data_IF_778006789659
#
_entry.id   IF_778006789659
#
_cell.length_a   1.000
_cell.length_b   1.000
_cell.length_c   1.000
_cell.angle_alpha   90.00
_cell.angle_beta   90.00
_cell.angle_gamma   90.00
#
_symmetry.space_group_name_H-M   'P 1'
#
loop_
_entity.id
_entity.type
_entity.pdbx_description
1 polymer ?
#
# COMPACT_ATOMS: atom_id res chain seq x y z
N UNK A 1 -14.14 -18.02 -30.27
CA UNK A 1 -12.83 -17.94 -29.13
C UNK A 1 -13.25 -17.75 -27.97
N UNK A 2 -12.93 -18.16 -27.00
CA UNK A 2 -13.06 -17.96 -25.98
C UNK A 2 -11.99 -16.95 -24.87
N UNK A 3 -12.61 -15.67 -24.52
CA UNK A 3 -11.78 -15.21 -23.91
C UNK A 3 -11.71 -15.58 -22.55
N UNK A 4 -10.67 -16.10 -22.33
CA UNK A 4 -10.26 -16.36 -20.73
C UNK A 4 -9.73 -14.86 -20.18
N UNK A 5 -10.85 -14.81 -19.16
CA UNK A 5 -10.70 -13.71 -18.34
C UNK A 5 -9.74 -14.09 -16.99
N UNK A 6 -9.04 -13.83 -16.91
CA UNK A 6 -8.18 -14.17 -15.84
C UNK A 6 -8.58 -12.92 -15.12
N UNK A 7 -8.94 -13.56 -13.55
CA UNK A 7 -9.03 -12.81 -12.62
C UNK A 7 -7.31 -13.55 -11.74
N UNK A 8 -7.03 -12.29 -11.08
CA UNK A 8 -5.71 -12.25 -10.12
C UNK A 8 -6.93 -12.10 -8.75
N UNK A 9 -6.88 -13.35 -8.44
CA UNK A 9 -6.62 -13.75 -6.99
C UNK A 9 -5.74 -13.40 -6.28
N UNK A 10 -5.85 -12.21 -5.56
CA UNK A 10 -4.34 -11.12 -4.71
C UNK A 10 -4.52 -12.17 -3.04
N UNK A 11 -3.57 -12.65 -2.77
CA UNK A 11 -3.67 -13.50 -1.55
C UNK A 11 -3.34 -12.30 -0.58
N UNK A 12 -4.33 -13.02 0.56
CA UNK A 12 -4.71 -12.34 1.83
C UNK A 12 -3.55 -12.88 2.38
N UNK A 13 -2.62 -11.69 3.04
CA UNK A 13 -1.83 -12.10 3.73
C UNK A 13 -2.00 -12.28 5.75
N UNK A 14 -2.26 -13.13 5.71
CA UNK A 14 -2.63 -13.44 7.32
C UNK A 14 -1.36 -13.42 8.23
N UNK A 15 -1.19 -12.37 9.14
CA UNK A 15 -0.61 -12.67 10.68
C UNK A 15 -1.71 -11.68 11.67
N UNK A 16 -1.84 -12.53 12.93
CA UNK A 16 -2.85 -12.55 13.83
C UNK A 16 -1.96 -11.14 14.87
N UNK A 17 -2.84 -10.63 15.08
CA UNK A 17 -2.81 -10.01 16.86
C UNK A 17 -3.38 -8.25 17.14
N UNK A 18 -4.62 -7.83 17.95
CA UNK A 18 -4.66 -7.21 18.57
C UNK A 18 -5.55 -5.94 17.86
N UNK A 19 -6.59 -5.64 17.14
CA UNK A 19 -7.65 -4.43 17.09
C UNK A 19 -8.19 -5.14 15.81
N UNK A 20 -9.07 -5.21 15.48
CA UNK A 20 -10.64 -5.46 14.54
C UNK A 20 -10.46 -3.75 14.28
N UNK A 21 -9.57 -3.17 13.96
CA UNK A 21 -9.30 -1.63 13.49
C UNK A 21 -8.52 -1.24 12.59
N UNK A 22 -9.02 -0.70 11.63
CA UNK A 22 -8.24 -0.22 10.35
C UNK A 22 -7.06 0.37 10.53
N UNK A 23 -6.05 -0.13 10.01
CA UNK A 23 -4.34 0.20 10.37
C UNK A 23 -3.96 1.49 10.38
N UNK A 24 -3.49 2.17 11.08
CA UNK A 24 -2.99 3.78 11.05
C UNK A 24 -2.15 3.43 10.05
N UNK A 25 -1.45 4.90 9.53
CA UNK A 25 -1.41 5.48 8.21
C UNK A 25 0.10 4.93 8.72
N UNK A 26 1.10 4.98 9.47
CA UNK A 26 2.32 4.94 9.59
C UNK A 26 2.71 3.33 10.36
N UNK A 27 1.46 2.01 10.47
CA UNK A 27 1.36 0.79 10.91
C UNK A 27 2.35 0.43 9.75
N UNK A 28 3.50 -0.46 10.43
CA UNK A 28 4.26 -1.82 9.27
C UNK A 28 3.07 -2.18 8.09
N UNK A 29 2.20 -2.60 8.44
CA UNK A 29 1.18 -3.61 7.38
C UNK A 29 0.98 -2.29 6.58
N UNK A 30 0.07 -0.77 6.79
CA UNK A 30 0.01 0.31 5.86
C UNK A 30 1.09 0.17 4.89
N UNK A 31 2.10 0.43 5.31
CA UNK A 31 3.36 1.06 4.60
C UNK A 31 3.43 -0.09 3.90
N UNK A 32 4.12 -1.29 3.90
CA UNK A 32 4.33 -3.03 3.53
C UNK A 32 3.45 -2.88 2.07
N UNK A 33 1.65 -3.03 2.71
CA UNK A 33 0.99 -2.55 0.91
C UNK A 33 1.17 -1.95 0.37
N UNK A 34 1.45 -0.58 0.82
CA UNK A 34 1.98 0.74 -0.40
C UNK A 34 2.98 0.38 -0.88
N UNK A 35 3.92 -0.17 -0.90
CA UNK A 35 5.48 -0.81 -0.99
C UNK A 35 5.06 -1.85 -2.23
N UNK A 36 4.35 -3.01 -1.58
CA UNK A 36 4.25 -4.17 -2.95
C UNK A 36 3.00 -3.70 -3.97
N UNK A 37 1.91 -2.42 -3.69
CA UNK A 37 1.06 -1.66 -4.81
C UNK A 37 2.55 -0.74 -5.51
N UNK A 38 3.36 -0.06 -4.84
CA UNK A 38 4.48 0.35 -5.85
C UNK A 38 5.40 -0.59 -6.97
N UNK A 39 6.09 -1.29 -5.98
CA UNK A 39 6.33 -2.77 -6.79
C UNK A 39 5.63 -3.14 -8.00
N UNK A 40 4.66 -3.20 -7.81
CA UNK A 40 3.33 -3.64 -9.09
C UNK A 40 3.28 -3.05 -9.88
N UNK A 41 2.94 -1.77 -9.70
CA UNK A 41 2.59 -0.98 -10.78
C UNK A 41 4.06 -0.04 -11.31
N UNK A 42 4.93 -0.52 -10.72
CA UNK A 42 6.44 -0.27 -11.57
C UNK A 42 7.13 -1.50 -12.24
N UNK A 43 6.28 -2.49 -12.00
CA UNK A 43 6.66 -3.55 -12.29
C UNK A 43 5.77 -3.79 -13.94
N UNK A 44 4.76 -2.92 -14.25
CA UNK A 44 3.90 -3.11 -15.75
C UNK A 44 4.16 -2.07 -16.46
N UNK A 45 5.39 -1.17 -16.22
CA UNK A 45 5.85 0.08 -17.24
C UNK A 45 7.22 -0.08 -16.92
N UNK A 46 8.15 -0.72 -16.18
CA UNK A 46 9.28 -1.19 -16.21
C UNK A 46 9.97 -2.38 -15.93
N UNK A 47 11.29 -2.84 -16.08
CA UNK A 47 11.77 -4.34 -15.04
C UNK A 47 11.89 -3.37 -13.61
N UNK A 48 12.12 -4.25 -12.87
CA UNK A 48 12.74 -2.90 -11.94
C UNK A 48 13.72 -3.99 -11.02
N UNK A 49 14.89 -3.01 -11.12
CA UNK A 49 15.91 -3.84 -10.58
C UNK A 49 16.28 -4.23 -8.99
N UNK A 50 16.82 -5.53 -8.50
CA UNK A 50 16.72 -6.13 -7.59
C UNK A 50 17.19 -5.05 -6.35
N UNK A 51 17.55 -4.21 -7.20
CA UNK A 51 19.24 -3.62 -5.54
C UNK A 51 17.84 -2.70 -5.20
N UNK A 52 16.76 -2.00 -6.15
CA UNK A 52 15.91 -1.15 -5.99
C UNK A 52 15.14 -1.52 -4.64
N UNK A 53 15.82 -0.53 -3.21
CA UNK A 53 15.21 -0.45 -2.17
C UNK A 53 14.11 0.05 -2.46
N UNK A 54 12.99 0.14 -1.71
CA UNK A 54 11.28 0.93 -1.95
C UNK A 54 10.90 0.83 -0.49
N UNK A 55 10.80 2.14 0.24
CA UNK A 55 10.74 2.85 1.17
C UNK A 55 9.49 3.50 1.52
N UNK A 56 8.29 3.49 2.73
CA UNK A 56 7.42 4.42 2.68
C UNK A 56 8.01 5.20 3.88
N UNK A 57 8.48 6.64 3.88
CA UNK A 57 8.88 7.74 4.74
C UNK A 57 8.04 8.70 4.61
N UNK A 58 8.41 9.80 5.97
CA UNK A 58 7.43 10.65 6.57
C UNK A 58 6.26 10.98 6.55
N UNK A 59 5.47 9.74 6.51
CA UNK A 59 4.31 9.16 6.95
C UNK A 59 3.15 10.14 8.03
N UNK A 60 2.38 10.79 7.00
CA UNK A 60 1.15 11.47 8.13
C UNK A 60 0.08 11.31 8.02
N UNK A 61 -0.75 11.18 8.98
CA UNK A 61 -2.22 11.00 8.81
C UNK A 61 -2.62 12.68 8.34
N UNK A 62 -3.61 12.86 7.35
CA UNK A 62 -4.36 14.06 6.90
C UNK A 62 -5.51 14.24 7.61
N UNK A 63 -6.46 12.76 7.58
CA UNK A 63 -7.40 12.99 7.85
C UNK A 63 -7.87 11.40 8.84
N UNK A 64 -9.17 11.47 9.52
CA UNK A 64 -9.69 9.91 10.26
C UNK A 64 -11.25 10.27 10.13
N UNK A 65 -11.74 9.93 8.88
CA UNK A 65 -13.21 9.69 9.82
C UNK A 65 -13.81 8.47 9.95
N UNK A 66 -13.45 8.71 11.81
CA UNK A 66 -14.48 8.14 12.74
C UNK A 66 -15.47 7.05 11.98
N UNK A 67 -16.73 7.71 11.53
CA UNK A 67 -17.74 6.79 11.42
C UNK A 67 -17.84 5.50 10.45
N UNK A 68 -16.62 5.83 9.64
CA UNK A 68 -16.11 4.70 8.64
C UNK A 68 -15.01 4.11 8.40
N UNK A 69 -14.25 4.58 9.82
CA UNK A 69 -12.95 4.03 10.20
C UNK A 69 -12.29 4.08 9.05
N UNK A 70 -11.98 5.10 7.95
CA UNK A 70 -11.01 5.37 7.05
C UNK A 70 -9.82 6.69 7.50
N UNK A 71 -8.76 5.87 6.90
CA UNK A 71 -7.84 6.95 7.09
C UNK A 71 -7.46 7.64 6.17
N UNK A 72 -6.90 8.71 6.08
CA UNK A 72 -6.39 9.71 4.89
C UNK A 72 -5.16 9.73 5.02
N UNK A 73 -4.20 9.16 4.56
CA UNK A 73 -2.52 9.60 4.72
C UNK A 73 -2.04 10.23 3.69
N UNK A 74 -0.64 10.77 3.61
CA UNK A 74 0.21 11.24 2.92
C UNK A 74 1.63 10.77 3.82
N UNK A 75 2.47 10.40 2.71
CA UNK A 75 3.61 10.23 2.57
C UNK A 75 5.17 10.51 1.41
N UNK A 76 5.96 10.43 1.59
CA UNK A 76 7.04 9.97 0.49
C UNK A 76 7.66 8.54 0.39
N UNK A 77 7.07 8.45 -1.13
CA UNK A 77 7.73 7.11 -1.51
C UNK A 77 9.53 7.13 -2.24
N UNK A 78 10.14 6.39 -1.74
CA UNK A 78 11.72 6.59 -1.57
C UNK A 78 12.25 5.24 -2.16
N UNK A 79 12.56 5.42 -3.19
CA UNK A 79 13.25 4.76 -4.12
C UNK A 79 15.10 4.74 -3.94
N UNK A 80 15.53 3.77 -3.51
CA UNK A 80 16.88 3.51 -3.34
C UNK A 80 17.99 2.56 -3.82
N UNK A 81 19.16 3.32 -4.29
CA UNK A 81 20.35 2.08 -4.56
C UNK A 81 21.51 2.63 -3.59
N UNK A 82 22.54 2.11 -4.10
CA UNK A 82 23.84 2.32 -3.12
C UNK A 82 24.29 3.80 -3.42
N UNK A 83 23.82 4.81 -4.59
CA UNK A 83 24.33 5.67 -5.00
C UNK A 83 23.48 6.75 -5.50
N UNK A 84 22.14 6.53 -5.43
CA UNK A 84 20.94 6.87 -5.65
C UNK A 84 19.53 7.05 -4.94
N UNK A 85 19.29 8.13 -4.16
CA UNK A 85 17.90 8.06 -3.31
C UNK A 85 16.94 9.42 -4.24
N UNK A 86 16.20 8.82 -4.61
CA UNK A 86 15.00 9.76 -5.26
C UNK A 86 13.82 9.45 -4.42
N UNK A 87 13.06 10.23 -3.97
CA UNK A 87 11.71 10.34 -3.86
C UNK A 87 10.05 11.11 -4.20
N UNK A 88 9.12 10.54 -4.24
CA UNK A 88 8.10 11.18 -4.72
C UNK A 88 6.63 11.17 -3.92
N UNK A 89 6.27 12.53 -3.63
CA UNK A 89 5.19 12.23 -2.67
C UNK A 89 4.03 11.48 -3.19
N UNK A 90 3.21 10.86 -1.93
CA UNK A 90 2.14 10.12 -2.37
C UNK A 90 1.25 10.09 -1.32
N UNK A 91 -0.07 10.33 -1.71
CA UNK A 91 -1.44 10.17 -0.51
C UNK A 91 -2.12 8.62 -0.92
N UNK A 92 -2.49 8.25 0.07
CA UNK A 92 -2.97 6.99 0.34
C UNK A 92 -4.07 6.41 1.28
N UNK A 93 -5.55 5.76 1.07
CA UNK A 93 -6.25 6.00 1.95
C UNK A 93 -6.69 4.25 2.23
N UNK A 94 -6.49 4.08 3.35
CA UNK A 94 -6.67 3.23 4.42
C UNK A 94 -8.74 2.61 4.55
N UNK A 95 -8.96 1.50 4.37
CA UNK A 95 -10.51 1.41 4.59
C UNK A 95 -10.52 -0.31 4.76
N UNK A 96 -11.36 -0.76 6.10
CA UNK A 96 -11.76 -1.81 6.40
C UNK A 96 -12.34 -2.33 5.20
N UNK A 97 -12.37 -3.98 4.60
CA UNK A 97 -13.71 -4.29 3.77
C UNK A 97 -14.89 -4.78 4.63
N UNK A 98 -16.05 -4.88 4.03
CA UNK A 98 -17.03 -5.49 4.73
C UNK A 98 -17.20 -7.13 4.61
N UNK A 99 -15.94 -7.64 4.07
CA UNK A 99 -16.06 -8.77 4.11
C UNK A 99 -15.16 -10.09 5.60
N UNK A 100 -15.45 -8.89 6.40
CA UNK A 100 -15.51 -9.48 8.10
C UNK A 100 -13.87 -10.37 7.99
N UNK A 101 -12.94 -10.59 7.22
CA UNK A 101 -11.71 -11.11 7.77
C UNK A 101 -10.52 -10.09 8.18
N UNK A 102 -11.12 -9.29 8.55
CA UNK A 102 -9.78 -8.38 9.41
C UNK A 102 -9.36 -7.73 8.07
N UNK A 103 -9.57 -7.81 6.91
CA UNK A 103 -9.08 -7.17 5.55
C UNK A 103 -8.89 -5.76 5.64
N UNK A 104 -7.99 -4.84 5.00
CA UNK A 104 -8.05 -3.68 5.02
C UNK A 104 -7.57 -3.45 3.33
N UNK A 105 -8.37 -2.32 2.68
CA UNK A 105 -8.16 -1.92 1.41
C UNK A 105 -7.11 -0.41 1.41
N UNK A 106 -6.14 -0.57 0.63
CA UNK A 106 -5.33 0.46 0.11
C UNK A 106 -5.46 0.95 -1.05
N UNK A 107 -6.24 2.51 -1.08
CA UNK A 107 -5.87 2.98 -2.74
C UNK A 107 -4.68 3.87 -2.24
N UNK A 108 -3.65 3.96 -3.13
CA UNK A 108 -2.43 4.90 -3.48
C UNK A 108 -2.51 5.46 -4.77
N UNK A 109 -2.06 6.99 -4.26
CA UNK A 109 -2.64 7.86 -5.46
C UNK A 109 -0.89 8.53 -5.54
N UNK A 110 -0.59 8.67 -7.04
CA UNK A 110 0.75 9.49 -7.00
C UNK A 110 2.13 8.54 -7.81
N UNK A 111 1.33 7.35 -7.95
CA UNK A 111 2.46 6.39 -8.43
C UNK A 111 2.20 6.59 -10.23
#
# INVERSE_FOLDING_TARGET
MKRTMLLVLIAAGLLAGCGEKTPKCNSDDAKNLVVDIARKTMAKGMTLDKDVRISVENVRTISHESGLDVYQCAADLTFAKPNMKNSLPITYRIQKTEDDKGQFYINVYGL
#
